data_IF_050445701790
#
_entry.id   IF_050445701790
#
_cell.length_a   1.000
_cell.length_b   1.000
_cell.length_c   1.000
_cell.angle_alpha   90.00
_cell.angle_beta   90.00
_cell.angle_gamma   90.00
#
_symmetry.space_group_name_H-M   'P 1'
#
loop_
_entity.id
_entity.type
_entity.pdbx_description
1 polymer ?
#
# COMPACT_ATOMS: atom_id res chain seq x y z
N UNK A 1 -12.00 -4.70 10.41
CA UNK A 1 -12.12 -3.95 11.86
C UNK A 1 -10.34 -3.60 11.72
N UNK A 2 -10.25 -2.17 12.35
CA UNK A 2 -8.97 -1.73 12.23
C UNK A 2 -8.68 -2.28 13.58
N UNK A 3 -7.19 -3.16 13.80
CA UNK A 3 -6.85 -3.98 15.14
C UNK A 3 -4.89 -3.33 15.16
N UNK A 4 -4.78 -2.93 14.05
CA UNK A 4 -3.64 -2.97 14.49
C UNK A 4 -2.68 -1.22 13.93
N UNK A 5 -3.62 -0.52 13.98
CA UNK A 5 -3.27 1.13 14.21
C UNK A 5 -4.28 1.74 14.92
N UNK A 6 -4.20 2.88 15.39
CA UNK A 6 -4.57 3.77 16.25
C UNK A 6 -4.26 5.04 15.78
N UNK A 7 -5.47 6.17 16.09
CA UNK A 7 -5.61 7.54 16.39
C UNK A 7 -3.62 8.45 16.34
N UNK A 8 -3.08 8.78 15.71
CA UNK A 8 -1.81 9.53 16.14
C UNK A 8 -0.98 8.46 15.38
N UNK A 9 -1.18 7.19 14.88
CA UNK A 9 0.01 6.20 14.14
C UNK A 9 0.56 7.42 12.85
N UNK A 10 2.18 7.48 12.12
CA UNK A 10 2.15 7.67 11.25
C UNK A 10 2.26 6.52 10.48
N UNK A 11 1.70 6.83 9.30
CA UNK A 11 1.41 5.34 8.14
C UNK A 11 1.97 5.73 6.67
N UNK A 12 2.43 5.01 6.05
CA UNK A 12 2.39 5.00 4.38
C UNK A 12 1.22 3.96 4.00
N UNK A 13 0.81 4.62 3.12
CA UNK A 13 -0.21 4.28 2.73
C UNK A 13 0.22 3.65 1.10
N UNK A 14 -0.26 1.92 0.66
CA UNK A 14 0.74 1.18 0.03
C UNK A 14 -0.77 0.83 -1.23
N UNK A 15 0.21 0.62 -2.26
CA UNK A 15 -0.68 -0.44 -3.16
C UNK A 15 -1.12 -1.24 -3.45
N UNK A 16 -0.30 -2.08 -2.98
CA UNK A 16 -0.39 -3.83 -2.36
C UNK A 16 -1.10 -3.76 -1.16
N UNK A 17 -1.73 -4.26 -0.13
CA UNK A 17 -2.06 -4.93 0.81
C UNK A 17 -1.51 -6.20 1.23
N UNK A 18 -1.59 -6.28 2.65
CA UNK A 18 -1.34 -8.00 3.36
C UNK A 18 -2.36 -8.30 4.07
N UNK A 19 -3.20 -9.18 3.90
CA UNK A 19 -3.49 -9.37 5.01
C UNK A 19 -3.36 -10.89 6.12
N UNK A 20 -2.39 -11.02 6.47
CA UNK A 20 -1.25 -12.15 6.94
C UNK A 20 -2.15 -13.45 6.99
N UNK A 21 -3.31 -14.08 6.78
CA UNK A 21 -3.80 -14.77 6.71
C UNK A 21 -3.69 -15.75 5.38
N UNK A 22 -4.16 -15.48 3.85
CA UNK A 22 -4.67 -15.31 2.76
C UNK A 22 -3.47 -16.91 2.51
N UNK A 23 -3.54 -17.69 1.13
CA UNK A 23 -2.29 -18.45 0.99
C UNK A 23 -1.13 -17.52 0.44
N UNK A 24 -1.61 -16.36 -0.24
CA UNK A 24 -0.32 -16.06 -0.85
C UNK A 24 0.28 -15.20 0.40
N UNK A 25 -0.31 -14.74 1.14
CA UNK A 25 0.68 -14.07 2.14
C UNK A 25 0.97 -14.86 2.90
N UNK A 26 0.95 -15.85 3.15
CA UNK A 26 1.39 -17.27 4.42
C UNK A 26 2.35 -17.91 3.51
N UNK A 27 2.86 -17.75 2.00
CA UNK A 27 3.08 -18.78 0.93
C UNK A 27 4.82 -18.57 1.34
N UNK A 28 5.18 -16.83 1.36
CA UNK A 28 6.37 -16.61 1.13
C UNK A 28 7.07 -16.36 0.26
N UNK A 29 6.43 -16.36 -0.90
CA UNK A 29 6.62 -16.73 -2.15
C UNK A 29 5.69 -15.53 -3.21
N UNK A 30 5.06 -14.98 -2.75
CA UNK A 30 4.36 -14.06 -3.40
C UNK A 30 4.28 -12.37 -2.32
N UNK A 31 4.02 -11.47 -3.09
CA UNK A 31 3.40 -10.58 -1.96
C UNK A 31 2.38 -9.66 -2.28
N UNK A 32 1.38 -10.85 -3.67
CA UNK A 32 -0.08 -10.55 -4.09
C UNK A 32 -1.01 -10.89 -3.05
N UNK A 33 -1.55 -10.14 -2.22
CA UNK A 33 -2.66 -10.36 -1.59
C UNK A 33 -3.86 -10.78 -2.41
N UNK A 34 -4.49 -11.77 -1.59
CA UNK A 34 -5.87 -12.30 -2.40
C UNK A 34 -7.04 -11.17 -1.56
N UNK A 35 -6.91 -10.96 -0.29
CA UNK A 35 -8.29 -9.95 0.10
C UNK A 35 -8.12 -8.52 0.07
N UNK A 36 -6.52 -8.28 -0.32
CA UNK A 36 -6.07 -6.71 -0.85
C UNK A 36 -5.45 -6.74 -2.33
N UNK A 37 -6.06 -6.92 -3.36
CA UNK A 37 -5.77 -6.78 -4.41
C UNK A 37 -5.19 -6.07 -5.37
N UNK A 38 -4.76 -5.88 -6.30
CA UNK A 38 -4.60 -3.97 -6.68
C UNK A 38 -5.93 -4.09 -7.12
N UNK A 39 -6.70 -3.07 -6.92
CA UNK A 39 -8.06 -2.56 -7.50
C UNK A 39 -7.68 -1.75 -8.48
N UNK A 40 -8.38 -1.67 -9.73
CA UNK A 40 -8.31 -0.66 -10.77
C UNK A 40 -9.82 -0.09 -11.07
N UNK A 41 -11.14 -0.61 -9.95
CA UNK A 41 -12.34 -0.26 -10.31
C UNK A 41 -12.38 1.28 -10.14
N UNK A 42 -11.46 1.83 -9.04
CA UNK A 42 -11.73 3.24 -8.67
C UNK A 42 -12.40 3.16 -7.15
N UNK A 43 -12.95 1.89 -6.69
CA UNK A 43 -13.67 1.96 -5.52
C UNK A 43 -12.98 1.42 -4.51
N UNK A 44 -13.41 1.39 -3.19
CA UNK A 44 -12.79 0.77 -2.08
C UNK A 44 -13.62 -0.85 -2.20
N UNK A 45 -13.37 -1.39 -1.42
CA UNK A 45 -13.58 -3.00 -1.36
C UNK A 45 -15.01 -3.10 -1.07
N UNK A 46 -15.51 -2.64 -0.81
CA UNK A 46 -17.34 -2.25 -0.63
C UNK A 46 -18.06 -1.97 -1.90
N UNK A 47 -17.53 -1.71 -2.86
CA UNK A 47 -17.84 -0.96 -4.26
C UNK A 47 -18.11 0.53 -3.94
N UNK A 48 -17.81 1.45 -3.18
CA UNK A 48 -18.43 2.40 -3.07
C UNK A 48 -17.02 3.42 -2.97
N UNK A 49 -17.17 4.96 -3.71
CA UNK A 49 -15.95 6.06 -3.19
C UNK A 49 -15.95 6.81 -1.66
N UNK A 50 -15.15 7.29 -1.17
CA UNK A 50 -15.22 8.00 0.00
C UNK A 50 -14.63 9.60 -0.61
N UNK A 51 -14.06 9.71 -2.10
CA UNK A 51 -14.30 11.17 -2.74
C UNK A 51 -15.50 11.75 -3.26
N UNK A 52 -15.57 13.06 -3.02
CA UNK A 52 -16.45 13.55 -3.52
C UNK A 52 -15.75 15.11 -3.91
N UNK A 53 -16.31 15.97 -5.24
CA UNK A 53 -16.17 16.96 -5.33
C UNK A 53 -17.14 18.12 -6.17
N UNK A 54 -17.79 19.06 -5.18
CA UNK A 54 -19.30 19.88 -5.39
C UNK A 54 -20.30 18.47 -5.76
N UNK A 55 -20.64 17.84 -5.41
CA UNK A 55 -21.03 17.13 -5.12
C UNK A 55 -21.46 15.77 -6.00
N UNK A 56 -20.29 15.85 -6.99
CA UNK A 56 -19.84 14.65 -7.82
C UNK A 56 -18.80 13.85 -7.75
N UNK A 57 -19.04 11.73 -7.46
CA UNK A 57 -18.22 11.36 -6.98
C UNK A 57 -16.93 11.51 -7.77
N UNK A 58 -16.20 11.14 -7.33
CA UNK A 58 -14.34 10.81 -7.43
C UNK A 58 -14.26 9.35 -7.40
N UNK A 59 -13.26 8.99 -8.23
CA UNK A 59 -12.78 7.70 -8.30
C UNK A 59 -11.52 7.59 -7.69
N UNK A 60 -11.38 6.66 -6.51
CA UNK A 60 -10.00 6.18 -5.98
C UNK A 60 -8.94 6.30 -7.04
N UNK A 61 -7.71 6.69 -7.04
CA UNK A 61 -6.63 6.00 -7.58
C UNK A 61 -6.08 5.08 -6.48
N UNK A 62 -5.67 4.01 -7.41
CA UNK A 62 -5.39 2.50 -6.63
C UNK A 62 -5.76 2.35 -5.56
N UNK A 63 -5.04 1.76 -4.60
CA UNK A 63 -5.94 1.70 -2.97
C UNK A 63 -5.72 2.84 -2.01
N UNK A 64 -5.28 3.78 -2.41
CA UNK A 64 -4.39 4.92 -1.56
C UNK A 64 -4.97 6.51 -1.81
N UNK A 65 -4.94 6.85 -3.14
CA UNK A 65 -5.50 8.29 -3.45
C UNK A 65 -5.00 9.71 -2.72
N UNK A 66 -3.41 9.26 -3.05
CA UNK A 66 -2.34 10.32 -1.95
C UNK A 66 -2.52 11.96 -2.47
N UNK A 67 -3.04 11.85 -3.44
CA UNK A 67 -3.02 13.32 -3.81
C UNK A 67 -4.52 14.28 -3.44
N UNK A 68 -4.28 14.05 -1.89
CA UNK A 68 -5.21 14.87 -1.17
C UNK A 68 -4.84 15.12 0.18
N UNK A 69 -5.11 16.48 1.23
CA UNK A 69 -4.90 16.43 2.59
C UNK A 69 -5.35 14.73 3.38
N UNK A 70 -6.53 14.55 2.85
CA UNK A 70 -7.12 13.35 3.33
C UNK A 70 -7.29 12.27 2.39
N UNK A 71 -7.33 10.81 2.79
CA UNK A 71 -7.63 9.85 1.90
C UNK A 71 -8.42 8.59 3.03
N UNK A 72 -9.21 7.63 2.57
CA UNK A 72 -9.79 6.68 3.04
C UNK A 72 -9.23 5.87 2.90
N UNK A 73 -8.25 4.38 3.12
CA UNK A 73 -8.06 3.24 2.91
C UNK A 73 -8.50 2.24 3.55
N UNK A 74 -8.26 0.82 3.26
CA UNK A 74 -8.64 0.18 4.04
C UNK A 74 -7.30 -0.66 4.59
N UNK A 75 -7.22 -1.01 5.80
CA UNK A 75 -5.90 -0.85 6.95
C UNK A 75 -5.44 -1.76 6.46
N UNK A 76 -5.67 -2.50 5.67
CA UNK A 76 -4.57 -3.84 4.98
C UNK A 76 -3.77 -3.42 4.22
N UNK A 77 -3.85 -1.99 3.23
CA UNK A 77 -3.43 -1.08 3.05
C UNK A 77 -2.39 -0.07 3.60
N UNK A 78 -2.28 -0.06 4.63
CA UNK A 78 -1.48 0.83 5.63
C UNK A 78 -0.36 0.59 6.48
N UNK A 79 0.32 0.50 6.29
CA UNK A 79 1.64 -0.02 7.65
C UNK A 79 1.98 1.28 8.21
N UNK A 80 2.36 1.06 9.60
CA UNK A 80 2.45 1.83 10.85
C UNK A 80 4.25 2.04 10.22
N UNK A 81 4.45 3.25 10.23
CA UNK A 81 5.94 3.54 10.44
C UNK A 81 6.69 3.88 11.62
N UNK A 82 7.83 4.05 11.80
CA UNK A 82 8.87 4.86 13.31
C UNK A 82 8.50 6.68 12.81
N UNK A 83 7.93 7.53 13.80
CA UNK A 83 7.79 8.82 13.69
C UNK A 83 8.97 9.44 13.38
N UNK A 84 10.38 8.54 13.95
CA UNK A 84 11.58 9.14 13.73
C UNK A 84 11.95 9.57 12.26
N UNK A 85 11.15 8.39 11.27
CA UNK A 85 11.54 8.98 9.82
C UNK A 85 11.22 10.33 9.50
N UNK A 86 12.29 10.56 8.23
CA UNK A 86 12.00 11.84 7.65
C UNK A 86 10.40 11.84 6.43
N UNK A 87 9.40 12.13 7.03
CA UNK A 87 8.20 11.64 5.63
C UNK A 87 8.50 11.53 4.47
N UNK A 88 9.05 12.93 4.45
CA UNK A 88 9.79 13.43 2.50
C UNK A 88 10.48 12.12 2.36
N UNK A 89 11.61 11.62 2.43
CA UNK A 89 12.46 10.38 2.09
C UNK A 89 11.41 8.93 2.19
N UNK A 90 10.72 8.91 3.36
CA UNK A 90 9.90 7.54 3.70
C UNK A 90 9.08 7.50 2.72
N UNK A 91 8.10 8.32 2.12
CA UNK A 91 7.16 8.74 1.24
C UNK A 91 7.47 7.69 -0.04
N UNK A 92 9.14 7.57 -0.76
CA UNK A 92 9.73 6.95 -1.48
C UNK A 92 9.49 5.14 -1.54
N UNK A 93 9.93 5.08 -0.36
CA UNK A 93 9.30 3.63 0.08
C UNK A 93 8.14 2.96 0.32
N UNK A 94 6.99 3.93 -0.20
CA UNK A 94 5.53 2.84 -0.56
C UNK A 94 5.66 2.66 -2.20
N UNK A 95 6.43 2.89 -2.97
CA UNK A 95 6.54 2.47 -4.60
C UNK A 95 7.73 1.97 -4.77
N UNK A 96 8.07 3.18 -5.55
CA UNK A 96 9.30 3.57 -6.56
C UNK A 96 10.36 2.53 -5.95
N UNK A 97 11.03 3.32 -5.07
CA UNK A 97 12.18 2.77 -4.35
C UNK A 97 12.03 1.41 -4.28
N UNK A 98 11.58 0.54 -3.39
CA UNK A 98 11.39 -0.78 -2.91
C UNK A 98 10.47 -1.60 -3.91
N UNK A 99 10.22 -1.32 -4.82
CA UNK A 99 9.59 -2.16 -6.20
C UNK A 99 11.28 -1.63 -6.75
N UNK A 100 12.16 -1.10 -7.20
CA UNK A 100 13.26 -1.37 -7.78
C UNK A 100 14.56 -1.57 -7.02
N UNK A 101 14.05 -2.17 -5.30
CA UNK A 101 15.41 -2.32 -5.15
C UNK A 101 14.94 -4.23 -4.81
N UNK A 102 13.47 -4.37 -4.67
CA UNK A 102 12.94 -5.67 -4.54
C UNK A 102 13.01 -6.44 -5.84
N UNK A 103 13.22 -5.86 -7.13
CA UNK A 103 13.49 -6.38 -8.29
C UNK A 103 14.70 -6.86 -8.39
N UNK A 104 15.53 -6.12 -7.71
CA UNK A 104 16.91 -6.49 -8.45
C UNK A 104 17.60 -7.42 -7.04
N UNK A 105 17.30 -7.30 -6.01
CA UNK A 105 17.30 -8.02 -4.74
C UNK A 105 16.98 -9.26 -4.30
N UNK A 106 15.87 -9.06 -4.63
CA UNK A 106 14.63 -10.57 -4.32
C UNK A 106 14.17 -11.20 -5.20
N UNK A 107 13.91 -10.44 -7.01
CA UNK A 107 12.92 -11.09 -7.67
C UNK A 107 14.24 -11.41 -8.48
N UNK A 108 15.46 -10.80 -8.82
CA UNK A 108 16.23 -11.43 -9.94
C UNK A 108 17.66 -11.47 -8.99
N UNK A 109 17.40 -11.41 -7.87
CA UNK A 109 18.51 -12.46 -6.98
C UNK A 109 20.09 -11.84 -7.52
N UNK A 110 20.23 -10.89 -7.79
CA UNK A 110 21.46 -10.18 -8.26
C UNK A 110 22.35 -10.69 -7.53
N UNK A 111 23.80 -11.59 -8.03
CA UNK A 111 24.62 -11.76 -6.89
C UNK A 111 25.91 -10.85 -7.01
N UNK A 112 26.72 -10.75 -6.30
CA UNK A 112 28.27 -10.10 -6.50
C UNK A 112 29.04 -10.72 -7.69
N UNK A 113 29.49 -9.51 -8.50
CA UNK A 113 30.22 -10.02 -9.69
C UNK A 113 29.43 -10.16 -10.90
N UNK A 114 28.03 -10.33 -10.65
CA UNK A 114 27.07 -10.34 -12.23
C UNK A 114 27.39 -9.03 -13.27
N UNK A 115 27.23 -9.55 -14.11
CA UNK A 115 27.01 -8.36 -15.54
C UNK A 115 26.09 -8.46 -16.27
#
# INVERSE_FOLDING_TARGET
KVTNLKEGDIVMPLYLGECGECLNCSSGKTNLCHKYPINMSGLMLDGTSRMSVRGEKLFHHMSCSTWSEYTVVEAGYAVKVDPALPLSHASLLSCGFTTGFGSTYRVANVGKGST
#
